data_IF_625247794542
#
_entry.id   IF_625247794542
#
_cell.length_a   1.000
_cell.length_b   1.000
_cell.length_c   1.000
_cell.angle_alpha   90.00
_cell.angle_beta   90.00
_cell.angle_gamma   90.00
#
_symmetry.space_group_name_H-M   'P 1'
#
loop_
_entity.id
_entity.type
_entity.pdbx_description
1 polymer ?
#
# COMPACT_ATOMS: atom_id res chain seq x y z
N UNK A 1 -10.08 -3.73 6.94
CA UNK A 1 -9.07 -5.22 7.05
C UNK A 1 -7.77 -5.02 6.82
N UNK A 2 -7.38 -4.28 6.05
CA UNK A 2 -5.82 -4.16 5.38
C UNK A 2 -5.48 -3.75 6.73
N UNK A 3 -5.48 -2.88 7.08
CA UNK A 3 -5.05 -1.85 8.39
C UNK A 3 -4.91 -2.90 9.69
N UNK A 4 -5.95 -3.45 9.94
CA UNK A 4 -5.90 -4.51 11.01
C UNK A 4 -4.76 -5.85 10.49
N UNK A 5 -4.86 -5.92 9.62
CA UNK A 5 -3.88 -7.45 9.01
C UNK A 5 -2.25 -6.27 9.13
N UNK A 6 -2.01 -5.12 8.87
CA UNK A 6 -0.88 -4.36 8.89
C UNK A 6 -0.25 -4.01 10.62
N UNK A 7 -1.23 -4.39 11.73
CA UNK A 7 -1.17 -4.82 13.04
C UNK A 7 -0.78 -5.74 13.67
N UNK A 8 -1.49 -7.02 12.73
CA UNK A 8 -1.03 -8.31 13.10
C UNK A 8 0.61 -8.37 12.49
N UNK A 9 0.68 -8.25 11.32
CA UNK A 9 2.30 -8.45 10.58
C UNK A 9 3.07 -7.64 11.35
N UNK A 10 2.90 -6.53 12.02
CA UNK A 10 3.86 -5.55 12.88
C UNK A 10 4.01 -6.41 14.18
N UNK A 11 2.76 -6.62 14.87
CA UNK A 11 3.36 -8.24 16.00
C UNK A 11 4.41 -9.15 15.97
N UNK A 12 3.42 -9.95 14.83
CA UNK A 12 4.99 -10.80 14.43
C UNK A 12 6.21 -10.82 14.04
N UNK A 13 6.53 -8.88 13.55
CA UNK A 13 7.67 -8.73 13.40
C UNK A 13 8.30 -7.86 14.83
N UNK A 14 7.76 -7.89 15.62
CA UNK A 14 8.33 -7.14 16.84
C UNK A 14 8.65 -8.47 17.38
N UNK A 15 7.65 -9.70 17.75
CA UNK A 15 8.49 -11.27 18.24
C UNK A 15 8.93 -11.30 17.59
N UNK A 16 9.49 -11.38 16.24
CA UNK A 16 11.06 -11.81 16.05
C UNK A 16 11.95 -10.76 16.93
N UNK A 17 11.83 -9.39 16.32
CA UNK A 17 12.79 -8.73 16.85
C UNK A 17 13.63 -9.28 18.13
N UNK A 18 12.14 -9.65 19.19
CA UNK A 18 12.71 -9.74 20.47
C UNK A 18 13.08 -10.99 20.82
N UNK A 19 13.37 -11.84 19.44
CA UNK A 19 13.87 -13.15 19.63
C UNK A 19 14.39 -13.15 18.49
N UNK A 20 15.33 -12.50 17.61
CA UNK A 20 16.16 -12.14 16.70
C UNK A 20 17.48 -13.16 16.54
N UNK A 21 17.92 -13.38 17.76
CA UNK A 21 19.21 -14.67 18.20
C UNK A 21 18.55 -15.59 17.88
N UNK A 22 17.85 -16.47 18.07
CA UNK A 22 17.09 -17.46 17.97
C UNK A 22 16.66 -17.66 16.75
N UNK A 23 16.01 -16.70 15.91
CA UNK A 23 15.14 -16.96 14.71
C UNK A 23 16.62 -16.89 13.54
N UNK A 24 17.71 -15.82 13.55
CA UNK A 24 18.82 -16.00 13.08
C UNK A 24 19.57 -17.24 13.13
N UNK A 25 19.49 -18.32 14.21
CA UNK A 25 20.30 -19.30 14.46
C UNK A 25 19.72 -20.28 13.65
N UNK A 26 18.30 -20.20 13.76
CA UNK A 26 17.72 -21.40 13.19
C UNK A 26 17.76 -21.15 11.80
N UNK A 27 17.42 -20.07 10.97
CA UNK A 27 17.82 -19.39 9.70
C UNK A 27 18.97 -19.83 8.95
N UNK A 28 19.70 -19.67 9.82
CA UNK A 28 21.13 -20.18 9.15
C UNK A 28 21.64 -21.63 9.00
N UNK A 29 20.81 -22.07 9.31
CA UNK A 29 20.66 -23.64 9.13
C UNK A 29 20.26 -24.06 7.61
N UNK A 30 19.83 -23.18 6.88
CA UNK A 30 19.37 -23.09 5.51
C UNK A 30 20.51 -23.16 4.79
N UNK A 31 20.68 -23.58 3.44
CA UNK A 31 21.67 -23.49 2.87
C UNK A 31 21.90 -21.97 2.02
N UNK A 32 21.00 -21.16 1.91
CA UNK A 32 20.59 -20.18 1.44
C UNK A 32 20.35 -18.58 1.88
N UNK A 33 20.64 -19.04 3.39
CA UNK A 33 21.07 -17.93 4.04
C UNK A 33 21.97 -17.68 4.47
N UNK A 34 22.36 -15.96 4.13
CA UNK A 34 23.62 -15.72 4.23
C UNK A 34 24.05 -15.11 5.38
N UNK A 35 24.94 -15.49 6.29
CA UNK A 35 25.67 -15.59 8.04
C UNK A 35 25.60 -13.60 7.60
N UNK A 36 25.43 -12.77 8.80
CA UNK A 36 25.23 -11.40 8.75
C UNK A 36 25.12 -11.43 10.09
N UNK A 37 25.85 -10.21 10.84
CA UNK A 37 25.83 -9.47 12.00
C UNK A 37 24.27 -10.09 12.48
N UNK A 38 24.29 -10.05 13.45
CA UNK A 38 22.78 -9.85 14.52
C UNK A 38 22.17 -8.49 14.06
N UNK A 39 22.90 -7.18 14.22
CA UNK A 39 22.59 -6.09 13.97
C UNK A 39 22.08 -5.94 13.14
N UNK A 40 22.87 -6.62 11.75
CA UNK A 40 22.16 -6.40 10.23
C UNK A 40 20.45 -7.13 10.34
N UNK A 41 20.83 -8.12 10.89
CA UNK A 41 19.61 -8.77 11.05
C UNK A 41 18.49 -8.22 11.98
N UNK A 42 18.38 -7.24 12.42
CA UNK A 42 17.72 -6.02 13.46
C UNK A 42 17.48 -5.20 12.55
N UNK A 43 18.08 -4.92 11.59
CA UNK A 43 17.74 -4.33 10.61
C UNK A 43 16.91 -4.15 9.59
N UNK A 44 17.02 -5.09 9.21
CA UNK A 44 16.49 -6.19 8.28
C UNK A 44 14.38 -6.22 8.68
N UNK A 45 14.37 -6.62 9.75
CA UNK A 45 13.30 -6.11 10.81
C UNK A 45 12.86 -4.84 10.96
N UNK A 46 13.55 -3.78 11.44
CA UNK A 46 13.32 -2.67 11.27
C UNK A 46 12.76 -2.15 10.09
N UNK A 47 13.52 -2.24 8.96
CA UNK A 47 13.14 -1.84 7.60
C UNK A 47 11.92 -2.17 7.31
N UNK A 48 11.14 -4.11 7.78
CA UNK A 48 10.22 -3.94 7.35
C UNK A 48 8.83 -3.40 7.96
N UNK A 49 9.61 -3.25 9.22
CA UNK A 49 8.26 -2.82 10.27
C UNK A 49 8.06 -1.05 9.57
N UNK A 50 8.89 -0.38 9.72
CA UNK A 50 9.06 0.85 8.91
C UNK A 50 7.68 1.08 7.54
N UNK A 51 7.86 0.19 6.59
CA UNK A 51 7.06 -0.23 5.53
C UNK A 51 5.30 -0.85 5.88
N UNK A 52 5.43 -1.41 6.82
CA UNK A 52 4.17 -2.09 7.54
C UNK A 52 3.22 -0.76 8.41
N UNK A 53 4.22 -0.16 8.75
CA UNK A 53 4.03 0.98 9.52
C UNK A 53 3.34 2.05 8.57
N UNK A 54 3.86 2.35 7.41
CA UNK A 54 3.71 3.04 6.60
C UNK A 54 2.55 2.78 5.60
N UNK A 55 2.06 1.19 5.82
CA UNK A 55 1.02 0.64 4.79
C UNK A 55 -0.01 1.33 6.05
N UNK A 56 0.06 0.85 7.17
CA UNK A 56 -0.95 1.02 8.05
C UNK A 56 -1.58 2.38 8.14
N UNK A 57 -0.85 3.61 8.18
CA UNK A 57 -1.43 5.06 7.66
C UNK A 57 -2.19 5.48 6.49
N UNK A 58 -1.68 5.16 5.67
CA UNK A 58 -2.03 5.15 4.45
C UNK A 58 -3.02 4.10 4.13
N UNK A 59 -3.63 3.09 4.69
CA UNK A 59 -4.86 2.50 4.89
C UNK A 59 -6.26 2.82 6.13
N UNK A 60 -5.46 3.74 7.01
CA UNK A 60 -5.84 4.18 8.24
C UNK A 60 -6.87 5.38 7.31
N UNK A 61 -5.90 6.61 6.68
CA UNK A 61 -6.24 7.77 6.06
C UNK A 61 -7.24 7.90 4.60
N UNK A 62 -6.96 6.42 4.15
CA UNK A 62 -7.71 6.22 3.28
C UNK A 62 -9.12 5.56 3.88
N UNK A 63 -9.39 4.68 4.61
CA UNK A 63 -10.37 5.00 5.40
C UNK A 63 -11.23 5.46 6.01
N UNK A 64 -10.52 7.13 6.46
CA UNK A 64 -10.86 7.72 6.77
C UNK A 64 -11.65 9.11 5.56
N UNK A 65 -11.36 8.88 4.67
CA UNK A 65 -11.69 9.40 3.67
C UNK A 65 -12.86 8.50 3.23
N UNK A 66 -12.91 7.35 3.15
CA UNK A 66 -14.06 6.46 2.72
C UNK A 66 -15.44 7.48 3.54
N UNK A 67 -15.16 7.83 4.29
CA UNK A 67 -16.37 8.47 5.74
C UNK A 67 -16.60 10.07 5.03
N UNK A 68 -15.62 10.58 4.60
CA UNK A 68 -15.95 11.96 4.06
C UNK A 68 -16.66 11.66 2.97
N UNK A 69 -16.62 10.83 1.74
CA UNK A 69 -17.09 10.10 0.64
C UNK A 69 -18.22 10.00 0.93
N UNK A 70 -18.86 9.48 1.80
CA UNK A 70 -20.17 8.65 2.64
C UNK A 70 -20.82 10.04 2.60
N UNK A 71 -20.39 11.12 3.19
CA UNK A 71 -20.71 12.39 3.32
C UNK A 71 -20.92 13.35 2.35
N UNK A 72 -20.43 13.55 1.39
CA UNK A 72 -20.85 13.88 0.52
C UNK A 72 -21.40 13.63 -0.38
N UNK A 73 -22.20 12.44 -0.58
CA UNK A 73 -23.05 11.49 -1.32
C UNK A 73 -24.14 11.63 -0.31
N UNK A 74 -23.88 11.62 0.90
CA UNK A 74 -25.18 12.51 1.61
C UNK A 74 -26.21 13.79 1.56
N UNK A 75 -24.93 14.19 1.03
CA UNK A 75 -25.03 15.73 1.44
C UNK A 75 -25.41 16.11 -0.41
N UNK A 76 -25.83 14.93 -0.93
CA UNK A 76 -26.24 15.52 -2.63
C UNK A 76 -26.61 17.23 -2.43
N UNK A 77 -26.91 17.45 -3.75
CA UNK A 77 -28.02 18.79 -3.33
C UNK A 77 -29.12 18.06 -4.12
N UNK A 78 -30.44 18.22 -3.39
CA UNK A 78 -31.59 18.45 -4.10
C UNK A 78 -32.29 18.78 -5.06
N UNK A 79 -32.46 17.66 -6.12
CA UNK A 79 -32.70 17.98 -7.52
C UNK A 79 -33.33 19.37 -7.87
N UNK A 80 -34.08 19.36 -7.22
CA UNK A 80 -35.85 20.26 -7.14
C UNK A 80 -35.04 21.89 -7.14
N UNK A 81 -34.13 21.80 -5.97
CA UNK A 81 -33.90 22.98 -5.41
C UNK A 81 -31.89 23.91 -5.52
N UNK A 82 -31.68 22.98 -6.90
CA UNK A 82 -29.97 23.15 -7.07
C UNK A 82 -30.45 23.47 -8.65
N UNK A 83 -29.05 24.07 -8.93
CA UNK A 83 -28.79 24.49 -10.16
C UNK A 83 -27.61 23.79 -10.63
N UNK A 84 -27.87 23.48 -11.92
CA UNK A 84 -26.83 22.60 -13.13
C UNK A 84 -25.49 22.82 -12.59
N UNK A 85 -25.23 24.24 -12.14
CA UNK A 85 -23.92 24.78 -12.07
C UNK A 85 -23.28 24.07 -10.26
N UNK A 86 -24.48 24.22 -9.87
CA UNK A 86 -24.28 23.98 -8.20
C UNK A 86 -24.01 22.18 -7.94
N UNK A 87 -24.75 21.06 -8.61
CA UNK A 87 -24.57 19.55 -9.21
C UNK A 87 -23.55 19.50 -9.58
N UNK A 88 -22.59 19.86 -10.74
CA UNK A 88 -21.57 19.84 -11.18
C UNK A 88 -20.70 19.83 -10.43
N UNK A 89 -20.54 21.15 -9.89
CA UNK A 89 -19.33 21.84 -9.35
C UNK A 89 -18.95 20.56 -7.76
N UNK A 90 -20.74 19.87 -7.22
CA UNK A 90 -20.63 18.90 -5.80
C UNK A 90 -20.35 18.03 -6.60
N UNK A 91 -20.75 17.31 -7.52
CA UNK A 91 -20.13 15.97 -8.43
C UNK A 91 -18.70 16.06 -8.70
N UNK A 92 -17.80 16.91 -8.97
CA UNK A 92 -16.96 17.34 -9.60
C UNK A 92 -15.58 17.21 -7.84
N UNK A 93 -16.39 17.71 -7.09
CA UNK A 93 -15.40 17.87 -5.79
C UNK A 93 -15.45 16.46 -4.77
N UNK A 94 -17.11 15.87 -4.94
CA UNK A 94 -16.80 14.34 -4.85
C UNK A 94 -15.54 13.31 -5.45
N UNK A 95 -16.20 13.12 -7.11
CA UNK A 95 -15.29 12.77 -7.63
C UNK A 95 -13.31 12.46 -7.72
N UNK A 96 -13.15 14.20 -7.08
CA UNK A 96 -11.69 14.04 -6.79
C UNK A 96 -11.52 13.49 -5.03
N UNK A 97 -12.49 13.70 -4.62
CA UNK A 97 -11.95 13.36 -2.75
C UNK A 97 -12.35 11.26 -3.24
N UNK A 98 -13.08 10.99 -4.06
CA UNK A 98 -13.11 9.41 -4.43
C UNK A 98 -11.75 9.14 -5.22
N UNK A 99 -11.52 9.75 -6.37
CA UNK A 99 -9.42 10.11 -6.64
C UNK A 99 -8.64 9.61 -5.80
N UNK A 100 -8.78 10.82 -4.80
CA UNK A 100 -7.78 11.24 -3.00
C UNK A 100 -7.59 9.50 -2.51
N UNK A 101 -9.73 8.90 -2.16
CA UNK A 101 -9.13 7.78 -1.24
C UNK A 101 -8.65 6.56 -2.21
N UNK A 102 -8.52 6.46 -3.52
CA UNK A 102 -8.13 5.42 -4.08
C UNK A 102 -6.97 5.59 -3.91
N UNK A 103 -5.86 6.73 -4.82
CA UNK A 103 -4.63 6.97 -4.64
C UNK A 103 -4.44 6.21 -2.96
N UNK A 104 -4.74 6.91 -1.97
CA UNK A 104 -4.39 6.90 -0.77
C UNK A 104 -4.32 4.97 -0.54
N UNK A 105 -5.38 4.47 -0.79
CA UNK A 105 -5.38 2.89 -0.47
C UNK A 105 -4.50 2.05 -1.50
N UNK A 106 -4.05 2.51 -2.69
CA UNK A 106 -3.14 2.45 -3.84
C UNK A 106 -1.49 2.20 -3.58
N UNK A 107 -1.20 3.46 -2.53
CA UNK A 107 0.03 3.57 -2.43
C UNK A 107 0.26 2.72 -0.66
N UNK A 108 -1.14 2.57 0.09
CA UNK A 108 -1.23 1.66 1.08
C UNK A 108 -0.76 -0.49 0.62
N UNK A 109 -1.18 -0.42 -0.58
CA UNK A 109 -1.28 -2.23 -0.93
C UNK A 109 0.10 -1.79 -1.91
N UNK A 110 0.83 -1.16 -2.79
CA UNK A 110 2.10 -0.70 -3.29
C UNK A 110 3.11 -1.10 -1.56
N UNK A 111 2.72 -0.48 -1.06
CA UNK A 111 3.97 -0.41 -0.04
C UNK A 111 3.97 -2.18 0.91
N UNK A 112 2.76 -2.43 0.97
CA UNK A 112 2.52 -3.99 1.21
C UNK A 112 3.01 -4.57 0.22
N UNK A 113 3.44 -4.83 -1.04
CA UNK A 113 3.93 -5.53 -1.95
C UNK A 113 5.30 -5.62 -1.96
N UNK A 114 6.23 -3.67 -1.61
CA UNK A 114 7.24 -3.95 -1.41
C UNK A 114 8.03 -4.61 -0.07
N UNK A 115 7.21 -5.05 0.68
CA UNK A 115 7.14 -5.14 2.51
C UNK A 115 7.05 -6.69 2.05
N UNK A 116 6.36 -7.47 1.03
CA UNK A 116 6.65 -8.68 1.28
C UNK A 116 7.97 -9.14 0.21
N UNK A 117 8.13 -8.27 -0.95
CA UNK A 117 9.47 -7.99 -1.46
C UNK A 117 10.98 -8.16 -0.78
N UNK A 118 10.56 -7.65 0.11
CA UNK A 118 11.79 -7.16 1.50
C UNK A 118 12.12 -8.16 2.14
N UNK A 119 10.83 -9.58 2.45
CA UNK A 119 11.38 -10.74 2.62
C UNK A 119 12.16 -11.56 2.68
N UNK A 120 12.14 -11.32 0.89
CA UNK A 120 13.29 -12.15 0.20
C UNK A 120 15.20 -11.50 0.51
N UNK A 121 14.61 -10.23 1.22
CA UNK A 121 16.22 -9.92 1.80
C UNK A 121 16.62 -10.94 3.24
N UNK A 122 16.04 -11.85 4.32
CA UNK A 122 16.52 -12.75 4.62
C UNK A 122 17.02 -13.80 4.53
N UNK A 123 16.56 -14.24 2.61
CA UNK A 123 17.16 -15.57 2.33
C UNK A 123 18.36 -14.40 1.41
N UNK A 124 18.37 -13.96 0.62
CA UNK A 124 19.59 -13.27 -0.14
C UNK A 124 19.80 -11.76 -0.36
N UNK A 125 20.57 -10.88 -0.74
CA UNK A 125 20.25 -9.52 -1.22
C UNK A 125 19.53 -9.58 -2.73
N UNK A 126 20.22 -10.41 -3.64
CA UNK A 126 19.68 -10.36 -4.88
C UNK A 126 18.28 -11.00 -5.08
N UNK A 127 17.76 -11.89 -4.33
CA UNK A 127 16.62 -12.16 -4.13
C UNK A 127 15.29 -10.89 -3.79
N UNK A 128 16.16 -10.16 -2.57
CA UNK A 128 15.48 -8.55 -2.27
C UNK A 128 15.52 -8.18 -3.83
N UNK A 129 16.81 -7.51 -3.82
CA UNK A 129 17.12 -6.80 -5.27
C UNK A 129 16.06 -6.91 -6.68
N UNK A 130 15.78 -8.63 -6.92
CA UNK A 130 14.64 -9.46 -8.07
C UNK A 130 13.27 -8.45 -7.56
N UNK A 131 12.94 -9.00 -6.43
CA UNK A 131 11.97 -8.70 -5.82
C UNK A 131 11.57 -7.74 -5.84
N UNK A 132 12.08 -6.88 -5.37
CA UNK A 132 11.38 -5.25 -5.50
C UNK A 132 11.70 -4.66 -7.26
N UNK A 133 12.57 -5.19 -7.90
CA UNK A 133 12.38 -5.15 -9.68
C UNK A 133 11.27 -5.70 -9.87
N UNK A 134 10.66 -7.24 -9.84
CA UNK A 134 9.67 -7.55 -10.40
C UNK A 134 8.33 -6.73 -9.49
N UNK A 135 8.28 -6.20 -8.18
CA UNK A 135 7.24 -5.58 -7.66
C UNK A 135 6.72 -4.60 -8.55
N UNK A 136 8.07 -3.70 -8.98
CA UNK A 136 8.38 -2.56 -9.18
C UNK A 136 7.67 -2.63 -10.89
N UNK A 137 8.17 -3.58 -11.52
CA UNK A 137 7.70 -3.89 -12.87
C UNK A 137 6.58 -4.07 -13.46
N UNK A 138 5.63 -4.93 -11.84
CA UNK A 138 3.98 -4.98 -11.95
C UNK A 138 3.53 -3.53 -11.50
N UNK A 139 3.70 -2.89 -10.91
CA UNK A 139 3.19 -1.62 -10.31
C UNK A 139 3.34 -0.36 -11.80
N UNK A 140 4.45 -0.86 -12.23
CA UNK A 140 4.48 0.45 -13.00
C UNK A 140 3.76 -0.13 -14.33
N UNK A 141 3.50 -1.61 -14.56
CA UNK A 141 2.65 -1.99 -16.01
C UNK A 141 1.32 -1.82 -15.11
N UNK A 142 0.90 -1.91 -14.14
CA UNK A 142 -0.73 -1.69 -13.74
C UNK A 142 -0.90 -0.25 -13.99
N UNK A 143 0.12 0.52 -13.80
CA UNK A 143 -0.29 1.84 -14.20
C UNK A 143 -0.21 2.59 -14.97
N UNK A 144 0.83 2.62 -15.45
CA UNK A 144 1.20 3.28 -17.09
C UNK A 144 0.76 2.42 -18.21
N UNK A 145 0.47 0.83 -17.95
CA UNK A 145 -0.49 0.21 -19.22
C UNK A 145 -1.54 -0.52 -19.14
N UNK A 146 -1.88 0.43 -18.20
CA UNK A 146 -3.69 -0.27 -18.21
C UNK A 146 -4.36 1.12 -18.35
N UNK A 147 -4.68 0.84 -19.55
CA UNK A 147 -6.11 1.23 -20.22
C UNK A 147 -7.20 1.97 -19.71
N UNK A 148 -7.22 2.57 -17.89
CA UNK A 148 -8.02 3.41 -18.00
C UNK A 148 -8.14 4.82 -18.29
N UNK A 149 -6.35 5.30 -18.67
CA UNK A 149 -6.56 6.44 -19.71
C UNK A 149 -7.26 6.84 -20.90
N UNK A 150 -6.71 5.50 -21.73
CA UNK A 150 -7.40 5.22 -22.55
C UNK A 150 -8.72 5.27 -22.64
N UNK A 151 -9.35 4.55 -21.89
CA UNK A 151 -10.84 4.20 -21.69
C UNK A 151 -11.74 5.90 -21.29
N UNK A 152 -10.97 6.54 -20.88
CA UNK A 152 -11.52 8.38 -20.62
C UNK A 152 -11.00 9.04 -21.84
N UNK A 153 -10.06 8.41 -22.66
CA UNK A 153 -9.34 9.59 -23.93
C UNK A 153 -10.46 9.22 -25.00
N UNK A 154 -11.33 7.78 -24.89
CA UNK A 154 -11.83 7.67 -26.22
C UNK A 154 -13.36 7.89 -26.39
N UNK A 155 -13.38 8.80 -25.15
CA UNK A 155 -14.89 8.68 -24.60
C UNK A 155 -15.44 11.05 -25.02
N UNK A 156 -13.85 11.31 -25.60
CA UNK A 156 -13.88 12.97 -26.15
C UNK A 156 -14.39 13.04 -27.23
N UNK A 157 -14.28 11.93 -28.34
CA UNK A 157 -14.65 12.50 -29.74
C UNK A 157 -16.05 12.00 -30.37
N UNK A 158 -17.22 11.75 -29.39
CA UNK A 158 -18.62 11.85 -29.54
C UNK A 158 -19.31 12.93 -29.82
#
# INVERSE_FOLDING_TARGET
FFASTTVIVLGGLTAMLGAADNVKNRLEQFPYVVDVPLVVWEFKIIFLMALVIRAFFKFAWAFRLTHYLGTMLGAMPPWEASTAVQCEKHAAKTAQLAGITAMHSNDGLRTVYFAIAGLGWFLHSLVFIIGCAWVLAIVYRREYASRALMAIEDNDEE
#
